data_IF_957457894498
#
_entry.id   IF_957457894498
#
_cell.length_a   1.000
_cell.length_b   1.000
_cell.length_c   1.000
_cell.angle_alpha   90.00
_cell.angle_beta   90.00
_cell.angle_gamma   90.00
#
_symmetry.space_group_name_H-M   'P 1'
#
loop_
_entity.id
_entity.type
_entity.pdbx_description
1 polymer ?
#
# COMPACT_ATOMS: atom_id res chain seq x y z
N UNK A 1 5.96 16.70 22.58
CA UNK A 1 6.96 15.96 22.83
C UNK A 1 7.60 15.25 21.84
N UNK A 2 8.50 15.00 21.88
CA UNK A 2 9.54 14.57 20.93
C UNK A 2 9.67 13.11 21.08
N UNK A 3 9.61 12.06 19.55
CA UNK A 3 9.85 10.49 19.94
C UNK A 3 11.09 10.42 20.28
N UNK A 4 10.85 9.29 21.03
CA UNK A 4 12.39 8.15 21.26
C UNK A 4 13.04 7.79 19.82
N UNK A 5 14.00 7.89 20.34
CA UNK A 5 15.21 7.02 19.20
C UNK A 5 14.55 5.83 18.42
N UNK A 6 14.00 4.77 19.14
CA UNK A 6 13.33 3.78 19.28
C UNK A 6 12.03 4.25 17.85
N UNK A 7 11.37 4.94 18.68
CA UNK A 7 9.89 5.47 17.94
C UNK A 7 10.37 5.78 16.52
N UNK A 8 11.10 6.88 15.99
CA UNK A 8 11.67 7.45 15.06
C UNK A 8 12.32 5.81 14.08
N UNK A 9 13.19 5.04 15.04
CA UNK A 9 13.80 4.38 13.96
C UNK A 9 12.21 3.44 13.34
N UNK A 10 11.90 2.73 14.37
CA UNK A 10 10.28 2.56 13.96
C UNK A 10 9.30 3.14 12.64
N UNK A 11 9.26 4.49 12.81
CA UNK A 11 8.70 5.07 12.15
C UNK A 11 9.23 4.96 10.70
N UNK A 12 10.79 5.37 10.78
CA UNK A 12 11.71 5.44 9.54
C UNK A 12 10.88 4.19 8.60
N UNK A 13 11.59 2.84 9.09
CA UNK A 13 11.47 1.51 8.79
C UNK A 13 10.10 1.07 8.20
N UNK A 14 9.16 1.87 8.75
CA UNK A 14 7.33 1.32 8.55
C UNK A 14 7.56 2.21 7.03
N UNK A 15 7.72 3.76 7.52
CA UNK A 15 7.67 4.55 6.10
C UNK A 15 8.47 3.69 4.71
N UNK A 16 9.56 3.08 4.70
CA UNK A 16 10.21 2.63 3.83
C UNK A 16 9.83 1.39 3.47
N UNK A 17 9.19 0.82 4.62
CA UNK A 17 7.95 -0.73 4.27
C UNK A 17 6.92 -0.75 3.31
N UNK A 18 6.37 0.51 3.44
CA UNK A 18 5.34 1.09 3.12
C UNK A 18 5.34 1.65 2.02
N UNK A 19 6.40 1.91 1.28
CA UNK A 19 6.62 3.11 0.01
C UNK A 19 7.28 1.52 -0.96
N UNK A 20 7.98 0.73 -0.06
CA UNK A 20 8.32 -0.47 -0.78
C UNK A 20 7.43 -1.41 -1.72
N UNK A 21 6.33 -1.43 -0.29
CA UNK A 21 5.07 -2.40 -0.87
C UNK A 21 3.77 -2.02 -1.76
N UNK A 22 3.67 -0.56 -1.63
CA UNK A 22 3.48 0.03 -2.78
C UNK A 22 3.84 0.18 -4.31
N UNK A 23 4.99 0.33 -4.13
CA UNK A 23 5.85 0.93 -5.58
C UNK A 23 5.70 -0.69 -6.18
N UNK A 24 5.65 -1.58 -5.61
CA UNK A 24 6.14 -3.26 -5.72
C UNK A 24 4.43 -3.51 -6.27
N UNK A 25 3.35 -3.12 -5.53
CA UNK A 25 2.30 -3.40 -5.90
C UNK A 25 2.25 -2.85 -7.11
N UNK A 26 2.65 -1.30 -7.46
CA UNK A 26 2.23 -1.12 -8.64
C UNK A 26 2.73 -1.86 -9.67
N UNK A 27 3.71 -2.08 -9.51
CA UNK A 27 4.60 -2.62 -10.81
C UNK A 27 3.96 -3.90 -11.02
N UNK A 28 2.98 -4.91 -10.27
CA UNK A 28 2.52 -6.10 -9.97
C UNK A 28 0.78 -5.31 -10.82
N UNK A 29 0.59 -4.62 -10.71
CA UNK A 29 -0.91 -4.27 -11.01
C UNK A 29 -0.70 -3.82 -12.39
N UNK A 30 0.53 -2.98 -13.03
CA UNK A 30 0.27 -2.76 -14.37
C UNK A 30 1.05 -3.80 -15.43
N UNK A 31 0.90 -4.81 -14.63
CA UNK A 31 1.71 -6.20 -15.09
C UNK A 31 0.65 -6.43 -16.38
N UNK A 32 0.49 -6.58 -17.59
CA UNK A 32 -0.43 -6.85 -18.43
C UNK A 32 -0.95 -6.33 -18.77
N UNK A 33 -2.09 -4.75 -18.34
CA UNK A 33 -2.66 -4.11 -18.53
C UNK A 33 -1.92 -3.34 -19.70
N UNK A 34 -1.01 -2.84 -19.84
CA UNK A 34 -0.39 -2.11 -20.99
C UNK A 34 -0.06 -2.67 -22.05
N UNK A 35 -0.71 -2.54 -23.40
CA UNK A 35 -0.21 -3.12 -24.48
C UNK A 35 1.26 -3.23 -24.67
N UNK A 36 1.84 -4.31 -24.82
CA UNK A 36 3.36 -4.20 -25.57
C UNK A 36 4.10 -3.53 -26.67
N UNK A 37 2.98 -2.55 -27.06
CA UNK A 37 3.20 -1.61 -28.06
C UNK A 37 1.91 -0.59 -27.04
N UNK A 38 2.59 0.60 -27.24
CA UNK A 38 1.48 1.93 -27.14
C UNK A 38 0.87 1.81 -28.31
N UNK A 39 -0.50 1.71 -29.09
CA UNK A 39 -0.90 1.61 -29.96
C UNK A 39 -2.19 2.69 -29.03
N UNK A 40 -1.86 3.97 -30.58
CA UNK A 40 -2.60 5.09 -30.09
C UNK A 40 -4.93 4.60 -30.13
N UNK A 41 -5.01 4.86 -29.40
CA UNK A 41 -6.30 4.14 -29.48
C UNK A 41 -6.81 2.96 -28.28
N UNK A 42 -5.99 1.96 -27.93
CA UNK A 42 -6.45 1.15 -27.18
C UNK A 42 -6.53 1.51 -26.12
N UNK A 43 -7.32 1.37 -25.18
CA UNK A 43 -8.08 1.47 -23.98
C UNK A 43 -6.90 0.67 -22.63
N UNK A 44 -6.68 1.23 -21.83
CA UNK A 44 -6.33 0.40 -20.83
C UNK A 44 -7.20 -0.89 -20.06
N UNK A 45 -6.52 -1.68 -19.99
CA UNK A 45 -7.86 -3.02 -20.13
C UNK A 45 -7.47 -3.34 -18.21
N UNK A 46 -8.74 -3.09 -17.57
CA UNK A 46 -8.51 -3.39 -16.20
C UNK A 46 -8.59 -4.60 -15.99
N UNK A 47 -9.11 -5.31 -16.75
CA UNK A 47 -9.01 -7.05 -16.21
C UNK A 47 -8.54 -7.67 -16.91
N UNK A 48 -6.82 -7.34 -16.99
CA UNK A 48 -5.72 -7.32 -17.88
C UNK A 48 -5.08 -7.72 -16.56
N UNK A 49 -3.80 -8.62 -16.56
CA UNK A 49 -2.56 -8.78 -15.40
C UNK A 49 -3.36 -9.50 -13.85
N UNK A 50 -1.95 -9.69 -13.42
CA UNK A 50 -2.53 -10.38 -11.73
C UNK A 50 -3.41 -9.82 -11.06
N UNK A 51 -3.66 -8.22 -11.08
CA UNK A 51 -4.41 -7.78 -10.28
C UNK A 51 -5.71 -7.02 -11.28
N UNK A 52 -6.61 -7.73 -10.75
CA UNK A 52 -7.91 -7.08 -12.16
C UNK A 52 -8.84 -5.69 -11.38
N UNK A 53 -9.29 -5.00 -12.03
CA UNK A 53 -9.92 -3.93 -11.49
C UNK A 53 -9.29 -2.73 -11.36
N UNK A 54 -9.32 -1.89 -10.40
CA UNK A 54 -8.87 -0.61 -10.34
C UNK A 54 -8.27 -0.80 -8.61
N UNK A 55 -6.82 0.40 -8.18
CA UNK A 55 -5.87 -0.06 -7.82
C UNK A 55 -5.67 1.45 -7.15
N UNK A 56 -5.57 1.97 -5.58
CA UNK A 56 -6.10 2.95 -5.79
C UNK A 56 -4.47 3.11 -4.52
N UNK A 57 -3.02 3.78 -4.61
CA UNK A 57 -1.80 3.65 -4.29
C UNK A 57 -2.03 4.38 -2.93
N UNK A 58 -1.32 4.67 -1.75
CA UNK A 58 -1.07 5.40 -1.07
C UNK A 58 0.73 5.98 -0.63
N UNK A 59 1.21 5.32 -1.90
CA UNK A 59 2.37 6.09 -2.12
C UNK A 59 2.97 7.44 -1.65
N UNK A 60 3.52 8.18 -1.52
CA UNK A 60 3.55 9.60 -0.81
C UNK A 60 3.20 9.80 0.34
N UNK A 61 1.82 9.17 0.95
CA UNK A 61 1.53 9.49 2.41
C UNK A 61 1.68 8.67 3.40
N UNK A 62 3.17 8.30 3.45
CA UNK A 62 3.52 7.22 4.42
C UNK A 62 3.17 8.18 5.66
N UNK A 63 3.76 9.20 5.44
CA UNK A 63 4.52 9.71 6.96
C UNK A 63 2.94 10.07 7.80
N UNK A 64 1.66 10.34 6.93
CA UNK A 64 0.22 10.71 7.80
C UNK A 64 -0.35 9.19 7.98
N UNK A 65 -0.28 7.98 8.48
CA UNK A 65 -0.23 7.02 8.42
C UNK A 65 0.58 6.41 9.61
N UNK A 66 2.03 6.53 9.47
CA UNK A 66 3.44 6.16 10.50
C UNK A 66 2.99 7.14 11.32
N UNK A 67 3.21 8.28 11.28
CA UNK A 67 3.06 9.37 12.30
C UNK A 67 1.52 9.54 13.18
N UNK A 68 0.58 9.05 12.57
CA UNK A 68 -0.73 8.37 13.59
C UNK A 68 -0.63 7.38 14.65
N UNK A 69 -0.05 6.20 14.02
CA UNK A 69 0.55 5.29 14.50
C UNK A 69 1.21 4.98 15.15
N UNK A 70 1.57 6.09 14.82
CA UNK A 70 2.78 6.11 16.59
C UNK A 70 2.82 6.21 17.74
N UNK A 71 1.26 7.06 17.88
CA UNK A 71 0.62 7.57 18.99
C UNK A 71 -0.42 6.50 19.71
N UNK A 72 -0.79 5.29 18.74
CA UNK A 72 -1.92 4.32 18.63
C UNK A 72 -1.23 3.10 19.61
N UNK A 73 -2.35 2.73 20.21
CA UNK A 73 -2.02 1.18 20.98
C UNK A 73 -2.85 0.43 19.79
N UNK A 74 -1.98 -0.95 19.99
CA UNK A 74 -3.12 -2.39 19.54
C UNK A 74 -4.64 -2.09 19.81
N UNK A 75 -5.25 -1.61 20.45
CA UNK A 75 -6.66 -1.84 21.19
C UNK A 75 -6.88 -0.95 20.14
N UNK A 76 -6.24 0.31 19.49
CA UNK A 76 -7.11 1.37 18.89
C UNK A 76 -7.23 0.63 17.45
N UNK A 77 -8.80 1.37 17.37
CA UNK A 77 -9.19 1.33 15.81
C UNK A 77 -8.77 2.64 14.83
N UNK A 78 -8.18 2.37 13.29
CA UNK A 78 -7.95 3.31 12.67
C UNK A 78 -9.16 2.89 10.94
N UNK A 79 -9.80 4.01 10.97
CA UNK A 79 -10.77 4.46 10.18
C UNK A 79 -9.87 4.96 8.65
N UNK A 80 -9.71 4.23 7.67
CA UNK A 80 -9.86 5.00 5.98
C UNK A 80 -10.66 4.78 4.93
N UNK A 81 -9.99 5.87 4.17
CA UNK A 81 -10.23 5.81 3.14
C UNK A 81 -10.21 4.68 1.89
N UNK A 82 -10.34 4.25 0.57
CA UNK A 82 -10.00 3.26 -0.51
C UNK A 82 -8.37 3.22 -0.37
N UNK A 83 -7.88 4.03 0.18
CA UNK A 83 -6.21 4.21 0.34
C UNK A 83 -5.53 3.92 1.59
N UNK A 84 -6.13 2.64 1.65
CA UNK A 84 -5.85 2.47 3.07
C UNK A 84 -4.34 1.37 3.38
N UNK A 85 -3.63 1.19 2.65
CA UNK A 85 -2.77 0.53 2.39
C UNK A 85 -1.81 0.80 3.86
N UNK A 86 -0.64 2.08 3.76
CA UNK A 86 -0.73 2.44 4.51
C UNK A 86 -0.99 2.59 6.04
N UNK A 87 -2.11 2.57 6.17
CA UNK A 87 -2.85 2.46 7.43
C UNK A 87 -2.88 1.06 8.28
N UNK A 88 -2.92 0.32 7.55
CA UNK A 88 -2.95 -1.53 7.42
C UNK A 88 -1.58 -1.97 7.47
N UNK A 89 -0.88 -1.54 6.74
CA UNK A 89 0.90 -1.60 7.18
C UNK A 89 1.62 -1.59 8.28
N UNK A 90 1.23 0.00 8.91
CA UNK A 90 1.64 0.65 10.39
C UNK A 90 0.95 0.12 11.40
N UNK A 91 -0.38 -0.51 11.16
CA UNK A 91 -1.07 -1.21 12.47
C UNK A 91 -0.78 -2.14 12.63
N UNK A 92 0.64 -2.58 11.43
CA UNK A 92 0.71 -4.12 11.45
C UNK A 92 -0.08 -5.63 10.79
N UNK A 93 -0.67 -5.51 9.85
CA UNK A 93 -1.36 -6.40 8.88
C UNK A 93 -0.06 -7.39 8.58
N UNK A 94 -1.07 -8.35 8.14
CA UNK A 94 0.09 -9.60 7.99
C UNK A 94 -0.23 -8.86 6.62
N UNK A 95 1.17 -9.28 5.73
CA UNK A 95 1.24 -8.51 4.46
C UNK A 95 0.94 -9.36 3.33
N UNK A 96 1.91 -10.95 3.92
CA UNK A 96 1.06 -11.79 3.22
C UNK A 96 -0.33 -11.57 2.66
N UNK A 97 -0.99 -12.15 3.72
CA UNK A 97 -2.78 -12.35 3.84
C UNK A 97 -3.50 -10.99 2.84
N UNK A 98 -2.71 -9.54 3.49
CA UNK A 98 -3.11 -8.52 2.85
C UNK A 98 -2.84 -8.88 1.07
N UNK A 99 -2.15 -9.12 0.50
CA UNK A 99 -1.43 -9.34 -0.58
C UNK A 99 -2.37 -10.51 -0.84
N UNK A 100 -2.61 -11.74 -0.73
CA UNK A 100 -3.63 -12.80 -0.65
C UNK A 100 -4.70 -11.65 -1.23
N UNK A 101 -5.03 -11.13 -0.90
CA UNK A 101 -6.60 -10.25 -0.95
C UNK A 101 -6.31 -9.39 -2.42
N UNK A 102 -5.55 -8.80 -2.26
CA UNK A 102 -5.59 -7.99 -3.56
C UNK A 102 -5.38 -8.72 -4.71
N UNK A 103 -4.40 -9.46 -4.45
CA UNK A 103 -4.62 -10.44 -5.45
C UNK A 103 -5.89 -12.21 -6.13
N UNK A 104 -6.70 -11.48 -4.87
CA UNK A 104 -8.20 -12.52 -5.30
C UNK A 104 -7.84 -13.59 -4.84
N UNK A 105 -6.76 -13.83 -3.82
CA UNK A 105 -6.28 -15.61 -3.68
C UNK A 105 -6.57 -15.76 -2.36
N UNK A 106 -7.78 -15.22 -1.64
CA UNK A 106 -8.01 -15.69 0.04
C UNK A 106 -8.83 -16.92 -0.21
#
# INVERSE_FOLDING_TARGET
MKPSAQQQLWMYETMCLIRHYEDSLAIAYFEGKLPPKIQKGLAFDLGAGPIPGEMHLAAGQESAAVGTCAHLEAKDSVWGTHRAHHFAIAKGVNLERMTAEIFGKV
#
